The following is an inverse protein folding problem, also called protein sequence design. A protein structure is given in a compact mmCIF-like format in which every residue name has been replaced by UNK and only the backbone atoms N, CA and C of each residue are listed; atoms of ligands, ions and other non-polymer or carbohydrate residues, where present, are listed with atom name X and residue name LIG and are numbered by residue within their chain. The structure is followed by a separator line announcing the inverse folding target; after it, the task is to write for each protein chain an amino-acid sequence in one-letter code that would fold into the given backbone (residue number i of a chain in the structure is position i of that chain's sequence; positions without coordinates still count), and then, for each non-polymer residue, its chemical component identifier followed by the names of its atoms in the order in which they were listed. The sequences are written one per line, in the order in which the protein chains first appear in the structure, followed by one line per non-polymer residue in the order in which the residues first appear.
data_IF_944082958066
#
_entry.id   IF_944082958066
#
_cell.length_a   1.000
_cell.length_b   1.000
_cell.length_c   1.000
_cell.angle_alpha   90.00
_cell.angle_beta   90.00
_cell.angle_gamma   90.00
#
_symmetry.space_group_name_H-M   'P 1'
#
loop_
_entity.id
_entity.type
_entity.pdbx_description
1 polymer ?
#
# COMPACT_ATOMS: atom_id res chain seq x y z
N UNK A 1 -14.51 -38.73 0.37
CA UNK A 1 -13.82 -39.08 -1.04
C UNK A 1 -13.52 -37.52 -1.93
N UNK A 2 -14.41 -36.20 -1.50
CA UNK A 2 -13.75 -35.36 -2.15
C UNK A 2 -12.89 -34.43 -1.56
N UNK A 3 -12.02 -34.43 -0.38
CA UNK A 3 -11.10 -33.82 0.42
C UNK A 3 -9.86 -34.37 -0.85
N UNK A 4 -9.57 -35.78 -1.44
CA UNK A 4 -8.72 -36.35 -1.72
C UNK A 4 -8.51 -35.36 -3.38
N UNK A 5 -9.24 -34.59 -3.89
CA UNK A 5 -9.36 -34.38 -5.02
C UNK A 5 -8.87 -32.70 -4.93
N UNK A 6 -8.67 -31.90 -3.54
CA UNK A 6 -8.14 -30.41 -3.69
C UNK A 6 -6.95 -30.75 -4.22
N UNK A 7 -6.70 -29.55 -5.33
CA UNK A 7 -5.64 -29.24 -5.65
C UNK A 7 -5.43 -27.52 -5.13
N UNK A 8 -4.31 -27.38 -3.80
CA UNK A 8 -3.77 -26.17 -3.25
C UNK A 8 -3.44 -25.57 -3.89
N UNK A 9 -3.37 -24.11 -4.04
CA UNK A 9 -3.11 -23.05 -5.09
C UNK A 9 -2.46 -21.84 -3.42
N UNK A 10 -1.34 -21.52 -3.18
CA UNK A 10 -1.03 -20.66 -2.64
C UNK A 10 -1.28 -19.47 -3.45
N UNK A 11 -1.69 -17.89 -3.12
CA UNK A 11 -1.54 -17.14 -3.44
C UNK A 11 -0.14 -16.55 -3.99
N UNK A 12 0.44 -15.12 -4.86
CA UNK A 12 1.68 -14.53 -4.24
C UNK A 12 1.17 -13.82 -3.18
N UNK A 13 1.90 -14.50 -2.31
CA UNK A 13 1.89 -13.60 -0.73
C UNK A 13 3.47 -13.49 -0.36
N UNK A 14 3.71 -12.59 0.24
CA UNK A 14 4.78 -12.31 1.35
C UNK A 14 5.35 -13.06 2.06
N UNK A 15 6.45 -13.77 2.49
CA UNK A 15 6.74 -14.86 3.30
C UNK A 15 8.11 -14.36 4.01
N UNK A 16 8.04 -14.36 4.68
CA UNK A 16 9.26 -13.90 5.87
C UNK A 16 9.69 -14.28 7.19
N UNK A 17 10.90 -14.69 7.94
CA UNK A 17 11.09 -15.42 8.72
C UNK A 17 10.55 -14.00 10.13
N UNK A 18 10.26 -14.52 11.33
CA UNK A 18 10.33 -14.19 12.10
C UNK A 18 10.05 -14.95 13.83
N UNK A 19 10.29 -13.78 14.83
CA UNK A 19 10.81 -14.32 16.05
C UNK A 19 9.56 -13.80 17.00
N UNK A 20 8.66 -15.08 17.50
CA UNK A 20 7.67 -14.44 18.23
C UNK A 20 7.57 -15.47 19.53
N UNK A 21 7.80 -14.79 21.01
CA UNK A 21 7.94 -15.43 22.55
C UNK A 21 8.77 -16.77 21.70
N UNK A 22 10.44 -16.67 21.89
CA UNK A 22 11.34 -17.44 21.44
C UNK A 22 10.83 -18.61 20.54
N UNK A 23 10.36 -18.49 19.67
CA UNK A 23 9.72 -19.29 18.69
C UNK A 23 10.49 -18.62 17.51
N UNK A 24 10.99 -19.33 16.25
CA UNK A 24 11.36 -19.08 15.00
C UNK A 24 9.81 -19.48 13.85
N UNK A 25 9.31 -18.52 13.49
CA UNK A 25 8.26 -18.80 12.70
C UNK A 25 8.26 -18.07 11.41
N UNK A 26 7.14 -18.39 10.60
CA UNK A 26 7.19 -17.63 9.17
C UNK A 26 5.92 -17.22 9.39
N UNK A 27 6.24 -15.97 8.77
CA UNK A 27 4.89 -15.07 8.20
C UNK A 27 4.35 -15.06 7.20
N UNK A 28 3.06 -15.60 7.14
CA UNK A 28 2.31 -15.06 5.63
C UNK A 28 1.08 -14.19 5.65
N UNK A 29 1.75 -12.58 4.44
CA UNK A 29 1.28 -11.42 4.46
C UNK A 29 0.34 -11.43 3.11
N UNK A 30 -0.40 -10.84 2.85
CA UNK A 30 -1.07 -10.36 1.72
C UNK A 30 -0.66 -9.26 1.49
N UNK A 31 0.25 -8.56 0.38
CA UNK A 31 0.78 -7.57 -0.22
C UNK A 31 -0.45 -6.77 -0.32
N UNK A 32 -1.04 -7.14 -0.96
CA UNK A 32 -2.91 -6.67 -1.25
C UNK A 32 -3.61 -6.05 0.11
N UNK A 33 -3.59 -6.71 1.29
CA UNK A 33 -4.62 -6.92 2.10
C UNK A 33 -5.89 -7.24 1.56
N UNK A 34 -6.09 -8.21 0.57
CA UNK A 34 -7.11 -8.97 0.21
C UNK A 34 -7.52 -10.18 1.57
N UNK A 35 -6.67 -10.74 2.31
CA UNK A 35 -6.44 -11.53 3.18
C UNK A 35 -6.12 -10.29 4.11
N UNK A 36 -7.04 -10.16 5.50
CA UNK A 36 -7.05 -9.33 6.59
C UNK A 36 -5.92 -9.54 7.75
N UNK A 37 -6.12 -11.58 7.95
CA UNK A 37 -5.51 -11.69 8.97
C UNK A 37 -3.57 -12.24 8.24
N UNK A 38 -3.21 -11.62 9.20
CA UNK A 38 -1.73 -12.66 8.90
C UNK A 38 -1.35 -14.05 9.80
N UNK A 39 -0.90 -15.05 8.59
CA UNK A 39 -0.60 -16.07 9.30
C UNK A 39 0.70 -16.15 9.81
N UNK A 40 0.95 -17.07 10.97
CA UNK A 40 2.35 -17.19 11.70
C UNK A 40 2.30 -18.93 11.57
N UNK A 41 2.94 -19.49 11.01
CA UNK A 41 3.28 -20.87 10.45
C UNK A 41 4.96 -21.56 11.21
N UNK A 42 4.93 -22.28 11.93
CA UNK A 42 5.61 -23.30 12.48
C UNK A 42 6.82 -23.77 11.24
N UNK A 43 7.98 -23.35 11.52
CA UNK A 43 8.80 -23.51 9.80
C UNK A 43 8.88 -24.57 9.56
N UNK A 44 8.07 -26.26 10.34
CA UNK A 44 8.10 -27.71 9.86
C UNK A 44 7.00 -27.23 8.48
N UNK A 45 5.83 -26.55 8.59
CA UNK A 45 4.76 -26.63 8.06
C UNK A 45 5.50 -26.06 6.33
N UNK A 46 6.57 -25.43 6.50
CA UNK A 46 6.58 -24.68 5.23
C UNK A 46 7.15 -25.76 4.02
N UNK A 47 7.33 -27.15 4.64
CA UNK A 47 7.66 -28.63 3.49
C UNK A 47 6.12 -28.65 3.09
N UNK A 48 5.01 -28.21 3.61
CA UNK A 48 3.58 -28.95 2.74
C UNK A 48 3.24 -27.40 1.88
N UNK A 49 3.39 -26.58 2.27
CA UNK A 49 3.60 -24.77 1.34
C UNK A 49 3.58 -25.31 0.03
N UNK A 50 5.26 -25.47 0.43
CA UNK A 50 6.10 -26.03 -1.28
C UNK A 50 5.04 -26.56 -1.98
N UNK A 51 4.27 -27.52 -1.96
CA UNK A 51 3.89 -28.13 -2.71
C UNK A 51 2.10 -27.74 -2.91
N UNK A 52 1.65 -26.49 -2.65
CA UNK A 52 0.63 -25.41 -2.73
C UNK A 52 0.97 -25.10 -4.54
N UNK A 53 0.74 -25.62 -5.82
CA UNK A 53 0.93 -24.79 -6.51
C UNK A 53 0.02 -25.17 -7.56
N UNK A 54 -1.43 -25.70 -7.12
CA UNK A 54 -2.57 -26.02 -7.98
C UNK A 54 -2.13 -27.44 -8.87
N UNK A 55 -1.50 -28.11 -8.83
CA UNK A 55 -1.08 -29.14 -9.80
C UNK A 55 -1.34 -30.48 -8.91
N UNK A 56 -1.05 -30.60 -7.66
CA UNK A 56 -1.03 -31.59 -6.65
C UNK A 56 -1.98 -31.72 -6.11
N UNK A 57 -2.78 -33.18 -5.94
CA UNK A 57 -4.07 -33.39 -4.57
C UNK A 57 -3.00 -33.76 -3.73
N UNK A 58 -3.71 -33.67 -2.47
CA UNK A 58 -4.07 -33.62 -1.45
C UNK A 58 -2.56 -34.68 -0.62
N UNK A 59 -3.40 -36.17 -1.33
CA UNK A 59 -3.01 -37.73 -1.43
C UNK A 59 -1.43 -37.94 -1.95
N UNK A 60 -1.45 -37.27 -3.24
CA UNK A 60 -0.36 -37.00 -4.04
C UNK A 60 0.75 -36.10 -2.63
N UNK A 61 0.19 -35.05 -2.58
CA UNK A 61 1.39 -34.36 -1.61
C UNK A 61 1.41 -35.31 -0.05
N UNK A 62 0.43 -35.98 0.35
CA UNK A 62 0.42 -37.05 1.44
C UNK A 62 1.90 -37.58 1.10
N UNK A 63 1.54 -38.40 -0.05
CA UNK A 63 2.60 -39.74 -0.24
C UNK A 63 4.22 -38.83 -0.74
N UNK A 64 4.19 -37.88 -1.66
CA UNK A 64 5.94 -37.21 -1.47
C UNK A 64 6.11 -36.80 0.26
N UNK A 65 5.61 -36.02 1.08
CA UNK A 65 5.58 -35.59 2.53
C UNK A 65 6.28 -37.23 2.92
N UNK A 66 5.59 -38.20 2.74
CA UNK A 66 6.03 -39.55 3.82
C UNK A 66 7.21 -39.97 3.10
N UNK A 67 7.50 -39.44 1.55
CA UNK A 67 8.81 -40.24 1.22
C UNK A 67 10.10 -39.09 1.75
N UNK A 68 10.18 -38.12 2.23
CA UNK A 68 11.22 -37.16 2.36
C UNK A 68 11.39 -37.96 3.89
N UNK A 69 12.57 -38.71 3.83
CA UNK A 69 13.19 -38.75 4.95
C UNK A 69 13.04 -37.91 6.33
N UNK A 70 13.51 -38.62 7.41
CA UNK A 70 13.40 -37.73 8.64
C UNK A 70 11.96 -36.63 9.51
N UNK A 71 11.32 -37.07 8.74
CA UNK A 71 10.13 -35.92 9.52
C UNK A 71 8.84 -37.08 9.91
N UNK A 72 8.19 -36.81 11.01
CA UNK A 72 6.72 -37.28 11.26
C UNK A 72 5.96 -37.44 9.74
N UNK A 73 5.59 -38.40 10.08
CA UNK A 73 4.08 -38.73 8.79
C UNK A 73 3.22 -37.79 9.34
N UNK A 74 2.61 -37.07 8.01
CA UNK A 74 1.34 -36.57 8.34
C UNK A 74 0.00 -36.74 7.44
N UNK A 75 -0.63 -36.75 8.03
CA UNK A 75 -1.65 -36.99 7.51
C UNK A 75 -2.67 -36.55 7.15
N UNK A 76 -3.71 -37.10 6.17
CA UNK A 76 -4.37 -36.59 4.41
C UNK A 76 -5.92 -36.08 5.68
N UNK A 77 -6.20 -36.07 6.90
CA UNK A 77 -6.77 -35.41 7.88
C UNK A 77 -6.14 -34.34 8.33
N UNK A 78 -5.28 -33.76 8.36
CA UNK A 78 -4.10 -32.78 9.04
C UNK A 78 -4.09 -31.97 7.83
N UNK A 79 -3.86 -32.35 6.61
CA UNK A 79 -2.93 -31.47 5.18
C UNK A 79 -4.87 -31.09 4.87
N UNK A 80 -5.88 -31.69 4.90
CA UNK A 80 -7.06 -31.35 5.18
C UNK A 80 -7.61 -30.42 5.71
N UNK A 81 -7.27 -29.89 6.93
CA UNK A 81 -7.65 -29.17 8.04
C UNK A 81 -6.71 -28.07 7.66
N UNK A 82 -5.34 -28.41 7.13
CA UNK A 82 -4.54 -27.21 7.37
C UNK A 82 -4.75 -26.01 6.25
N UNK A 83 -4.87 -27.06 4.79
CA UNK A 83 -5.94 -26.53 3.79
C UNK A 83 -6.79 -25.69 3.97
N UNK A 84 -7.87 -26.55 4.40
CA UNK A 84 -9.26 -25.75 4.85
C UNK A 84 -8.77 -24.08 5.37
N UNK A 85 -8.18 -24.80 6.54
CA UNK A 85 -7.60 -23.07 7.13
C UNK A 85 -6.58 -22.18 6.54
N UNK A 86 -6.03 -22.62 5.38
CA UNK A 86 -5.46 -21.74 4.79
C UNK A 86 -6.35 -20.75 3.55
N UNK A 87 -7.42 -21.58 3.39
CA UNK A 87 -8.63 -21.11 2.14
C UNK A 87 -9.16 -20.02 3.60
N UNK A 88 -10.15 -20.24 4.53
CA UNK A 88 -10.71 -19.70 5.23
C UNK A 88 -9.97 -18.08 5.38
N UNK A 89 -8.77 -18.32 5.13
CA UNK A 89 -8.20 -16.81 5.83
C UNK A 89 -7.66 -16.28 4.18
N UNK A 90 -8.28 -16.70 3.46
CA UNK A 90 -8.01 -16.02 1.59
C UNK A 90 -6.57 -16.00 1.52
N UNK A 91 -5.80 -16.71 1.77
CA UNK A 91 -4.20 -17.27 1.29
C UNK A 91 -4.28 -18.19 -0.11
N UNK A 92 -5.21 -18.75 -0.55
CA UNK A 92 -5.57 -19.70 -1.46
C UNK A 92 -6.10 -19.15 -2.95
N UNK A 93 -5.38 -19.65 -3.86
CA UNK A 93 -6.62 -19.45 -4.88
C UNK A 93 -7.87 -20.30 -4.88
N UNK A 94 -8.83 -20.08 -4.45
CA UNK A 94 -10.06 -20.69 -4.42
C UNK A 94 -11.10 -20.37 -4.80
N UNK A 95 -12.55 -20.64 -5.25
CA UNK A 95 -13.97 -19.91 -5.16
C UNK A 95 -13.87 -19.33 -4.25
N UNK A 96 -13.78 -19.61 -2.67
CA UNK A 96 -13.90 -18.60 -2.06
C UNK A 96 -13.60 -17.32 -1.50
N UNK A 97 -12.15 -17.71 -2.02
CA UNK A 97 -11.05 -16.14 -2.34
C UNK A 97 -11.75 -15.11 -3.65
N UNK A 98 -12.01 -15.93 -4.81
CA UNK A 98 -12.50 -14.93 -5.89
C UNK A 98 -13.53 -14.59 -5.44
N UNK A 99 -14.63 -15.14 -4.62
CA UNK A 99 -16.00 -14.46 -4.36
C UNK A 99 -15.31 -12.92 -3.47
N UNK A 100 -14.36 -13.50 -2.38
CA UNK A 100 -14.10 -12.12 -1.58
C UNK A 100 -13.57 -11.04 -2.22
N UNK A 101 -12.48 -11.97 -2.98
CA UNK A 101 -11.80 -10.46 -3.75
C UNK A 101 -12.92 -9.52 -4.40
N UNK A 102 -13.99 -10.44 -5.10
CA UNK A 102 -15.12 -9.27 -6.18
C UNK A 102 -15.62 -8.38 -5.43
N UNK A 103 -16.18 -9.13 -4.12
CA UNK A 103 -16.67 -8.22 -2.80
C UNK A 103 -15.95 -6.83 -2.62
N UNK A 104 -14.82 -7.13 -2.35
CA UNK A 104 -13.46 -6.15 -1.95
C UNK A 104 -13.77 -5.09 -3.18
N UNK A 105 -13.69 -5.61 -4.24
CA UNK A 105 -12.97 -4.68 -5.12
C UNK A 105 -14.74 -3.83 -5.44
N UNK A 106 -15.38 -4.69 -6.02
CA UNK A 106 -17.32 -4.00 -5.59
C UNK A 106 -17.53 -2.82 -4.74
N UNK A 107 -17.30 -3.35 -3.36
CA UNK A 107 -17.08 -2.27 -2.22
C UNK A 107 -16.36 -0.93 -2.41
N UNK A 108 -15.19 -1.25 -2.93
CA UNK A 108 -13.89 -0.10 -2.98
C UNK A 108 -14.65 0.55 -4.37
N UNK A 109 -15.10 0.07 -5.02
CA UNK A 109 -15.61 0.86 -6.60
C UNK A 109 -16.57 1.70 -5.92
N UNK A 110 -17.44 1.51 -5.22
CA UNK A 110 -19.08 1.95 -4.80
C UNK A 110 -18.37 3.22 -4.01
N UNK A 111 -17.33 3.26 -3.23
CA UNK A 111 -17.32 4.25 -2.34
C UNK A 111 -16.73 5.54 -3.42
N UNK A 112 -17.61 6.52 -2.79
CA UNK A 112 -16.49 8.00 -3.23
C UNK A 112 -15.78 8.54 -2.38
N UNK A 113 -14.92 8.22 -1.46
CA UNK A 113 -13.61 8.13 -1.00
C UNK A 113 -12.54 6.95 -0.55
N UNK A 114 -11.44 7.25 -0.17
CA UNK A 114 -10.51 5.87 0.34
C UNK A 114 -10.33 6.37 1.10
N UNK A 115 -10.61 5.02 2.22
CA UNK A 115 -10.65 5.30 3.28
C UNK A 115 -8.95 5.37 3.70
N UNK A 116 -8.66 5.88 5.02
CA UNK A 116 -7.24 5.90 5.71
C UNK A 116 -6.66 4.03 5.67
N UNK A 117 -5.52 3.76 5.51
CA UNK A 117 -5.44 2.14 5.28
C UNK A 117 -4.37 2.24 6.57
N UNK A 118 -3.66 3.09 6.96
CA UNK A 118 -2.71 3.12 7.92
C UNK A 118 -2.87 3.92 9.30
N UNK A 119 -4.31 4.63 9.19
CA UNK A 119 -4.63 5.32 10.63
C UNK A 119 -5.14 4.64 11.83
N UNK A 120 -4.29 4.59 13.13
CA UNK A 120 -4.54 3.52 14.27
C UNK A 120 -3.40 2.60 14.08
N UNK A 121 -2.95 1.86 12.90
CA UNK A 121 -1.74 1.37 12.66
C UNK A 121 -0.10 2.00 12.49
N UNK A 122 -0.18 2.87 11.37
CA UNK A 122 1.12 3.71 11.37
C UNK A 122 1.50 5.23 12.03
N UNK A 123 0.19 5.56 12.28
CA UNK A 123 0.29 6.82 13.11
C UNK A 123 -1.16 7.11 13.71
N UNK A 124 -1.67 8.14 14.24
CA UNK A 124 -2.68 7.82 15.27
C UNK A 124 -4.03 8.16 14.83
N UNK A 125 -4.79 7.50 15.12
CA UNK A 125 -6.08 7.93 14.46
C UNK A 125 -6.71 9.15 14.95
N UNK A 126 -6.66 9.33 16.38
CA UNK A 126 -6.87 10.58 17.38
C UNK A 126 -6.29 11.53 16.41
N UNK A 127 -7.04 12.71 16.14
CA UNK A 127 -6.66 13.78 15.09
C UNK A 127 -5.38 15.20 16.07
N UNK A 128 -6.07 14.83 17.71
CA UNK A 128 -5.14 15.70 18.67
C UNK A 128 -3.91 14.93 18.33
N UNK A 129 -3.70 14.06 18.85
CA UNK A 129 -2.50 13.10 18.81
C UNK A 129 -1.90 12.90 17.54
N UNK A 130 -2.08 12.84 16.45
CA UNK A 130 -1.92 13.19 15.29
C UNK A 130 -0.92 14.54 14.89
N UNK A 131 -1.48 15.70 15.44
CA UNK A 131 -0.97 16.82 15.63
C UNK A 131 -0.24 17.04 16.67
N UNK A 132 0.10 16.47 17.54
CA UNK A 132 0.96 16.76 18.67
C UNK A 132 2.45 15.99 17.87
N UNK A 133 2.12 14.72 17.46
CA UNK A 133 2.84 14.14 16.62
C UNK A 133 3.60 14.92 15.51
N UNK A 134 3.06 15.18 14.83
CA UNK A 134 3.60 15.65 13.55
C UNK A 134 4.02 17.36 13.29
N UNK A 135 3.69 18.01 14.46
CA UNK A 135 4.36 19.64 15.04
C UNK A 135 5.53 18.72 15.69
N UNK A 136 5.60 18.02 16.86
CA UNK A 136 7.07 17.61 17.20
C UNK A 136 8.21 17.46 16.14
N UNK A 137 7.69 16.94 14.62
CA UNK A 137 8.78 16.83 13.96
C UNK A 137 9.61 18.02 13.30
N UNK A 138 8.41 19.34 13.46
CA UNK A 138 8.73 20.75 13.22
C UNK A 138 9.57 21.36 14.84
N UNK A 139 9.15 21.59 15.38
CA UNK A 139 9.50 22.09 16.56
C UNK A 139 10.60 21.37 17.26
N UNK A 140 11.10 20.31 17.08
CA UNK A 140 12.24 19.10 17.99
C UNK A 140 13.87 20.18 17.20
N UNK A 141 14.98 19.53 18.20
CA UNK A 141 15.66 20.22 17.79
C UNK A 141 16.55 20.68 16.48
N UNK A 142 16.70 18.76 16.11
CA UNK A 142 16.97 18.26 14.86
C UNK A 142 15.57 18.93 13.95
N UNK A 143 14.46 19.39 13.95
CA UNK A 143 13.92 19.67 13.29
C UNK A 143 14.01 21.28 12.48
N UNK A 144 13.05 21.27 11.65
CA UNK A 144 13.14 22.51 10.67
C UNK A 144 12.91 24.07 11.45
N UNK A 145 12.09 23.65 11.98
CA UNK A 145 11.13 24.87 13.28
C UNK A 145 10.01 24.95 11.99
N UNK A 146 8.82 25.29 12.60
CA UNK A 146 7.97 25.99 11.68
C UNK A 146 8.41 27.36 10.62
N UNK A 147 7.91 26.96 9.56
CA UNK A 147 7.87 28.22 8.44
C UNK A 147 7.39 29.50 8.91
N UNK A 148 7.75 30.18 9.16
CA UNK A 148 7.98 32.04 9.59
C UNK A 148 7.42 32.87 8.06
N UNK A 149 8.72 32.98 7.09
CA UNK A 149 8.65 33.75 5.80
C UNK A 149 8.56 32.88 4.88
N UNK A 150 7.79 33.37 3.80
CA UNK A 150 8.82 33.36 2.46
C UNK A 150 9.99 33.02 2.35
N UNK A 151 10.53 32.71 1.33
CA UNK A 151 11.81 32.85 0.94
C UNK A 151 11.99 32.66 -0.66
N UNK A 152 13.20 33.74 -1.17
CA UNK A 152 12.61 33.69 -2.49
C UNK A 152 13.59 32.63 -3.27
N UNK A 153 13.06 31.29 -2.66
CA UNK A 153 13.83 30.83 -3.78
C UNK A 153 12.68 30.11 -4.63
N UNK A 154 12.79 29.61 -5.65
CA UNK A 154 11.78 28.68 -6.40
C UNK A 154 12.70 27.66 -6.61
N UNK A 155 11.45 26.32 -6.14
CA UNK A 155 11.28 25.12 -6.12
C UNK A 155 10.38 24.64 -7.16
N UNK A 156 10.25 23.18 -7.77
CA UNK A 156 9.29 23.30 -8.38
C UNK A 156 8.19 21.83 -7.63
N UNK A 157 9.22 21.34 -7.05
CA UNK A 157 8.42 20.40 -6.15
C UNK A 157 9.21 20.12 -5.20
N UNK A 158 9.01 18.84 -3.89
CA UNK A 158 9.28 18.64 -3.09
C UNK A 158 9.89 16.69 -3.32
N UNK A 159 10.83 16.39 -2.79
CA UNK A 159 10.84 14.48 -2.94
C UNK A 159 10.78 14.25 -1.47
N UNK A 160 9.49 14.27 -0.52
CA UNK A 160 9.92 13.15 0.93
C UNK A 160 9.43 11.64 0.79
N UNK A 161 9.81 11.10 1.45
CA UNK A 161 10.31 9.80 2.13
C UNK A 161 8.46 9.30 2.29
N UNK A 162 7.86 8.21 2.25
CA UNK A 162 6.84 7.62 2.42
C UNK A 162 6.86 6.24 3.49
N UNK A 163 8.05 6.60 4.45
CA UNK A 163 8.09 5.30 5.43
C UNK A 163 7.33 5.87 6.56
N UNK A 164 6.27 5.15 7.56
CA UNK A 164 6.29 5.75 8.77
C UNK A 164 7.03 6.86 9.48
N UNK A 165 5.88 7.93 10.00
CA UNK A 165 6.60 8.60 10.46
C UNK A 165 7.21 8.64 12.07
N UNK A 166 7.36 7.51 12.72
CA UNK A 166 8.24 7.15 13.57
C UNK A 166 9.49 7.44 13.14
N UNK A 167 9.98 6.65 12.58
CA UNK A 167 11.25 6.52 11.27
C UNK A 167 11.44 8.10 10.30
N UNK A 168 10.94 8.62 10.21
CA UNK A 168 10.53 9.51 8.60
C UNK A 168 10.40 11.16 9.36
N UNK A 169 9.81 11.28 10.29
CA UNK A 169 9.11 12.32 10.71
C UNK A 169 9.81 13.17 10.48
N UNK A 170 10.77 13.78 10.78
CA UNK A 170 11.92 15.18 10.63
C UNK A 170 12.18 15.32 9.09
N UNK A 171 12.50 14.25 7.92
CA UNK A 171 12.31 14.24 6.28
C UNK A 171 11.40 15.15 5.87
N UNK A 172 9.91 14.34 6.56
CA UNK A 172 9.04 14.87 6.16
C UNK A 172 8.72 16.63 6.45
N UNK A 173 9.14 16.83 8.01
CA UNK A 173 9.29 18.44 8.10
C UNK A 173 9.80 19.37 7.49
N UNK A 174 11.03 18.89 6.97
CA UNK A 174 12.32 19.15 6.39
C UNK A 174 11.53 19.53 4.89
N UNK A 175 11.04 19.20 3.79
CA UNK A 175 10.88 18.75 2.90
C UNK A 175 9.73 20.00 2.73
N UNK A 176 8.34 19.37 3.63
CA UNK A 176 7.40 20.63 3.48
C UNK A 176 7.43 21.93 3.74
N UNK A 177 8.00 22.09 4.76
CA UNK A 177 8.97 23.27 5.08
C UNK A 177 9.28 24.10 3.92
N UNK A 178 10.46 23.67 3.22
CA UNK A 178 10.49 24.19 1.88
C UNK A 178 9.75 24.07 0.78
N UNK A 179 8.75 23.38 1.00
CA UNK A 179 7.82 23.74 0.04
C UNK A 179 6.73 24.83 0.58
N UNK A 180 6.83 25.09 1.78
CA UNK A 180 5.73 26.05 2.70
C UNK A 180 6.21 27.27 2.56
N UNK A 181 7.70 27.48 2.79
CA UNK A 181 8.71 29.11 2.15
C UNK A 181 8.71 29.15 1.01
N UNK A 182 8.28 28.16 -0.07
CA UNK A 182 9.01 28.47 -1.45
C UNK A 182 7.78 28.87 -2.57
N UNK A 183 6.65 27.82 -2.35
CA UNK A 183 5.84 27.19 -3.83
C UNK A 183 4.41 27.67 -3.11
N UNK A 184 3.79 26.75 -1.82
CA UNK A 184 2.35 27.02 -1.16
C UNK A 184 1.28 26.87 -1.83
N UNK A 185 1.79 25.95 -2.84
CA UNK A 185 0.17 25.74 -4.04
C UNK A 185 -0.84 25.58 -3.21
N UNK A 186 -1.73 25.37 -4.02
CA UNK A 186 -3.22 25.30 -3.69
C UNK A 186 -3.76 23.89 -4.24
N UNK A 187 -2.94 23.37 -5.46
CA UNK A 187 -3.06 21.76 -5.94
C UNK A 187 -1.59 21.03 -6.10
N UNK A 188 -2.01 20.25 -5.35
CA UNK A 188 -0.82 19.42 -5.21
C UNK A 188 -0.99 17.89 -6.12
N UNK A 189 0.16 17.97 -6.86
CA UNK A 189 0.51 16.56 -7.83
C UNK A 189 1.00 15.39 -6.74
N UNK A 190 0.87 14.22 -6.75
CA UNK A 190 1.36 13.67 -5.80
C UNK A 190 1.74 12.13 -6.55
N UNK A 191 3.05 11.83 -6.79
CA UNK A 191 3.42 10.44 -7.42
C UNK A 191 4.00 9.86 -6.52
N UNK A 192 3.01 9.02 -5.85
CA UNK A 192 3.47 7.50 -5.00
C UNK A 192 4.00 6.32 -6.06
N UNK A 193 5.10 5.46 -5.33
CA UNK A 193 5.70 4.26 -5.56
C UNK A 193 4.33 3.25 -5.49
N UNK A 194 4.04 2.38 -6.06
CA UNK A 194 3.18 0.75 -5.81
C UNK A 194 3.88 -0.35 -5.48
N UNK A 195 4.27 -0.83 -4.48
CA UNK A 195 4.99 -1.79 -3.81
C UNK A 195 4.33 -3.24 -4.56
N UNK A 196 3.37 -3.33 -4.55
CA UNK A 196 2.41 -4.80 -4.89
C UNK A 196 2.88 -5.16 -7.51
N UNK A 197 3.24 -3.29 -7.67
CA UNK A 197 3.70 -3.82 -9.18
C UNK A 197 1.70 -3.34 -9.25
N UNK A 198 1.62 -2.96 -10.57
CA UNK A 198 0.54 -3.05 -11.31
C UNK A 198 0.59 -3.04 -13.01
N UNK A 199 0.28 -3.54 -13.66
CA UNK A 199 0.01 -3.85 -15.54
C UNK A 199 0.36 -2.51 -16.51
N UNK A 200 -0.61 -1.62 -15.77
CA UNK A 200 -0.25 -0.38 -16.22
C UNK A 200 1.45 0.87 -15.09
N UNK A 201 1.74 1.59 -16.50
CA UNK A 201 2.86 2.34 -15.57
C UNK A 201 2.53 3.42 -14.62
N UNK A 202 1.08 4.28 -14.76
CA UNK A 202 0.69 5.07 -14.14
C UNK A 202 -0.82 4.34 -13.36
N UNK A 203 -1.61 4.88 -12.50
CA UNK A 203 -2.75 4.78 -12.26
C UNK A 203 -3.42 5.40 -10.99
N UNK A 204 -3.97 6.53 -11.27
CA UNK A 204 -4.83 7.64 -10.35
C UNK A 204 -6.55 7.34 -9.53
N UNK A 205 -6.32 7.47 -8.74
CA UNK A 205 -8.06 7.59 -8.24
C UNK A 205 -8.81 8.75 -8.40
N UNK A 206 -9.97 8.21 -8.41
CA UNK A 206 -10.68 9.59 -8.64
C UNK A 206 -11.80 10.01 -7.32
N UNK A 207 -11.43 9.28 -6.14
CA UNK A 207 -11.25 9.34 -4.91
C UNK A 207 -10.70 10.30 -3.64
N UNK A 208 -10.93 11.14 -3.28
CA UNK A 208 -10.34 11.95 -2.17
C UNK A 208 -10.15 10.94 -1.45
N UNK A 209 -8.81 11.31 -0.46
CA UNK A 209 -8.53 10.32 0.33
C UNK A 209 -8.89 10.71 1.69
N UNK A 210 -9.30 10.02 2.98
CA UNK A 210 -9.82 10.54 3.88
C UNK A 210 -8.45 10.04 5.15
N UNK A 211 -8.43 12.01 5.48
CA UNK A 211 -7.34 11.33 6.83
C UNK A 211 -8.03 11.57 7.60
N UNK A 212 -7.20 11.36 9.26
CA UNK A 212 -8.21 12.03 10.89
C UNK A 212 -7.84 13.40 11.00
N UNK A 213 -7.82 14.33 9.89
CA UNK A 213 -8.17 16.06 9.99
C UNK A 213 -9.26 15.90 8.69
N UNK A 214 -9.63 15.17 7.77
CA UNK A 214 -10.53 15.43 6.90
C UNK A 214 -10.39 14.96 5.09
N UNK A 215 -10.76 14.87 4.77
CA UNK A 215 -11.07 14.39 3.58
C UNK A 215 -10.15 15.04 2.31
N UNK A 216 -8.70 14.92 1.96
CA UNK A 216 -8.24 15.45 0.91
C UNK A 216 -8.95 15.08 -0.94
N UNK A 217 -9.42 16.51 -1.06
CA UNK A 217 -10.01 16.27 -2.36
C UNK A 217 -9.71 15.53 -3.60
N UNK A 218 -9.92 15.12 -4.56
CA UNK A 218 -9.28 15.13 -5.75
C UNK A 218 -9.38 16.49 -6.50
N UNK A 219 -8.33 16.63 -7.18
CA UNK A 219 -9.05 17.88 -8.40
C UNK A 219 -9.01 17.05 -9.71
N UNK A 220 -10.84 16.52 -9.82
CA UNK A 220 -11.17 16.31 -10.96
C UNK A 220 -10.82 16.86 -12.45
N UNK A 221 -11.63 18.16 -12.15
CA UNK A 221 -11.01 18.61 -13.53
C UNK A 221 -9.12 18.38 -14.68
N UNK A 222 -8.46 18.42 -13.06
CA UNK A 222 -7.27 18.18 -13.67
C UNK A 222 -7.31 16.82 -14.00
N UNK A 223 -7.38 15.35 -13.35
CA UNK A 223 -7.26 14.29 -14.03
C UNK A 223 -8.23 14.42 -14.99
N UNK A 224 -9.46 14.96 -15.57
CA UNK A 224 -9.94 14.39 -16.63
C UNK A 224 -8.76 15.01 -17.73
N UNK A 225 -7.99 16.27 -18.13
CA UNK A 225 -7.32 16.43 -18.64
C UNK A 225 -6.52 15.36 -18.97
N UNK A 226 -5.76 15.00 -17.88
CA UNK A 226 -4.62 14.33 -17.78
C UNK A 226 -5.02 12.94 -18.73
N UNK A 227 -6.27 12.53 -18.14
CA UNK A 227 -6.68 10.78 -18.35
C UNK A 227 -7.16 10.95 -20.25
N UNK A 228 -7.75 12.41 -20.55
CA UNK A 228 -7.78 12.93 -22.32
C UNK A 228 -6.24 12.99 -22.92
N UNK A 229 -5.07 13.31 -22.01
CA UNK A 229 -3.89 13.68 -22.78
C UNK A 229 -2.88 11.58 -22.92
N UNK A 230 -3.62 11.16 -21.94
CA UNK A 230 -2.62 10.01 -21.66
C UNK A 230 -3.21 8.88 -22.81
N UNK A 231 -4.38 9.02 -23.02
CA UNK A 231 -4.79 8.10 -24.02
C UNK A 231 -5.21 6.78 -23.46
N UNK A 232 -4.79 6.31 -22.39
CA UNK A 232 -5.38 4.84 -21.77
C UNK A 232 -6.16 5.14 -20.47
N UNK A 233 -6.54 3.94 -20.27
CA UNK A 233 -7.80 3.79 -18.88
C UNK A 233 -6.80 4.28 -17.59
N UNK A 234 -6.24 5.34 -17.24
CA UNK A 234 -5.99 5.63 -15.73
C UNK A 234 -6.41 4.84 -14.98
N UNK A 235 -7.39 4.27 -14.54
CA UNK A 235 -8.09 4.06 -13.51
C UNK A 235 -8.40 2.76 -13.15
N UNK A 236 -7.63 2.15 -14.36
CA UNK A 236 -8.26 0.36 -14.84
C UNK A 236 -7.88 -0.95 -13.29
N UNK A 237 -6.47 0.07 -12.48
CA UNK A 237 -5.71 -0.97 -11.48
C UNK A 237 -6.16 0.50 -9.98
N UNK A 238 -7.38 0.77 -10.17
CA UNK A 238 -7.49 2.07 -8.61
C UNK A 238 -7.63 2.08 -7.75
N UNK A 239 -8.23 -0.12 -7.71
CA UNK A 239 -8.04 -0.57 -6.46
C UNK A 239 -6.67 -0.87 -5.95
N UNK A 240 -5.50 -0.83 -6.66
CA UNK A 240 -4.34 -0.42 -6.01
C UNK A 240 -4.21 0.49 -5.24
N UNK A 241 -4.71 1.88 -5.09
CA UNK A 241 -4.92 2.86 -4.18
C UNK A 241 -5.38 2.33 -2.41
N UNK A 242 -6.08 1.61 -2.68
CA UNK A 242 -6.82 0.99 -1.55
C UNK A 242 -5.70 0.55 -0.11
N UNK A 243 -5.00 -0.21 -0.57
CA UNK A 243 -3.56 -0.65 0.14
C UNK A 243 -2.26 -0.08 0.25
N UNK A 244 -2.10 0.41 -0.78
CA UNK A 244 -1.16 1.09 -0.59
C UNK A 244 -0.58 2.96 0.04
N UNK A 245 -0.35 3.13 0.79
CA UNK A 245 0.49 3.70 1.46
C UNK A 245 1.77 4.69 1.39
N UNK A 246 2.19 4.53 0.10
CA UNK A 246 3.46 5.74 -0.54
C UNK A 246 2.12 7.27 -0.34
N UNK A 247 1.18 7.42 -1.01
CA UNK A 247 0.44 8.80 -1.43
C UNK A 247 0.02 9.36 0.43
N UNK A 248 -0.83 8.09 0.71
CA UNK A 248 -1.75 8.10 2.18
C UNK A 248 -0.98 9.51 3.23
N UNK A 249 0.49 8.71 3.65
CA UNK A 249 1.34 9.98 3.93
C UNK A 249 1.31 10.89 3.93
N UNK A 250 1.50 11.46 2.46
CA UNK A 250 1.44 12.71 2.39
C UNK A 250 0.42 13.31 2.25
N UNK A 251 -0.79 12.56 2.00
CA UNK A 251 -1.87 13.36 1.99
C UNK A 251 -2.37 13.60 3.58
N UNK A 252 -1.97 13.08 4.38
CA UNK A 252 -2.27 13.22 5.94
C UNK A 252 -0.87 14.37 6.15
N UNK A 253 -0.07 15.01 5.81
CA UNK A 253 0.79 15.81 6.15
C UNK A 253 0.51 17.07 5.43
N UNK A 254 0.03 17.20 4.17
CA UNK A 254 -1.10 18.11 3.37
C UNK A 254 -2.21 18.93 4.45
N UNK A 255 -2.76 17.43 4.70
CA UNK A 255 -4.05 17.90 5.37
C UNK A 255 -3.55 18.77 6.87
N UNK A 256 -2.80 17.83 7.63
CA UNK A 256 -1.86 18.41 8.84
C UNK A 256 -1.47 20.19 8.59
N UNK A 257 -0.99 20.44 7.55
CA UNK A 257 -0.56 21.68 7.41
C UNK A 257 -1.48 22.49 6.91
N UNK A 258 -2.64 22.69 6.01
CA UNK A 258 -3.80 23.41 5.41
C UNK A 258 -4.86 23.14 5.59
N UNK A 259 -5.28 21.69 6.80
CA UNK A 259 -6.94 21.88 6.82
C UNK A 259 -6.84 21.54 8.42
N UNK A 260 -6.13 21.13 9.15
CA UNK A 260 -6.03 20.84 10.78
C UNK A 260 -6.26 21.94 11.51
N UNK A 261 -7.38 21.73 12.15
CA UNK A 261 -8.11 22.55 13.52
C UNK A 261 -7.27 22.46 14.33
N UNK A 262 -6.69 21.50 14.96
CA UNK A 262 -5.91 21.67 16.01
C UNK A 262 -4.77 22.14 15.87
N UNK A 263 -4.55 22.35 14.85
CA UNK A 263 -2.82 22.94 14.66
C UNK A 263 -2.73 24.38 15.64
N UNK A 264 -1.82 24.79 16.29
CA UNK A 264 -1.01 26.04 16.44
C UNK A 264 -0.56 27.03 15.98
N UNK A 265 0.13 26.38 14.84
CA UNK A 265 1.21 26.37 13.71
C UNK A 265 0.62 26.64 12.51
N UNK A 266 -0.17 25.68 12.23
CA UNK A 266 -0.48 25.24 10.81
C UNK A 266 -0.98 26.31 10.07
N UNK A 267 -1.29 26.56 8.97
CA UNK A 267 -1.42 27.51 8.06
C UNK A 267 -3.19 27.73 7.89
N UNK A 268 -3.52 29.44 7.71
CA UNK A 268 -5.48 29.40 7.84
C UNK A 268 -6.03 28.42 6.98
N UNK A 269 -7.17 27.60 7.44
CA UNK A 269 -7.71 26.60 6.77
C UNK A 269 -7.77 27.21 5.56
N UNK A 270 -7.56 26.13 4.41
CA UNK A 270 -7.92 27.03 3.04
C UNK A 270 -8.14 25.66 1.90
N UNK A 271 -9.04 25.37 0.91
CA UNK A 271 -9.43 24.41 0.25
C UNK A 271 -8.06 24.34 -0.58
N UNK A 272 -7.39 22.78 -0.89
CA UNK A 272 -6.41 21.86 -1.60
C UNK A 272 -7.29 20.96 -2.17
N UNK A 273 -6.43 20.96 -3.33
CA UNK A 273 -7.34 19.66 -3.92
C UNK A 273 -5.39 18.80 -4.48
N UNK A 274 -5.66 17.70 -4.83
CA UNK A 274 -4.57 16.69 -5.15
C UNK A 274 -5.03 15.84 -6.11
N UNK A 275 -3.89 15.31 -6.70
CA UNK A 275 -3.74 14.43 -7.76
C UNK A 275 -3.01 12.98 -7.54
N UNK A 276 -3.67 12.33 -7.01
CA UNK A 276 -3.05 10.73 -6.31
C UNK A 276 -2.67 10.04 -7.22
N UNK A 277 -1.12 9.71 -7.97
CA UNK A 277 -0.82 8.82 -9.07
C UNK A 277 0.25 7.67 -8.38
N UNK A 278 0.20 6.31 -8.50
CA UNK A 278 0.82 5.51 -8.29
C UNK A 278 1.86 5.49 -9.60
N UNK A 279 3.25 4.88 -9.30
CA UNK A 279 4.01 4.94 -10.20
C UNK A 279 4.30 3.61 -10.04
N UNK A 280 3.98 2.61 -11.37
CA UNK A 280 4.91 1.16 -10.64
C UNK A 280 6.26 1.56 -11.43
N UNK A 281 6.62 0.12 -10.90
CA UNK A 281 7.98 -0.35 -10.59
C UNK A 281 8.32 -0.51 -11.59
N UNK A 282 8.99 0.94 -12.69
CA UNK A 282 9.83 0.87 -13.84
C UNK A 282 11.14 0.19 -13.72
N UNK A 283 11.57 -0.25 -12.40
CA UNK A 283 12.37 -1.19 -12.02
C UNK A 283 12.84 -2.16 -13.15
N UNK A 284 11.60 -3.10 -13.01
CA UNK A 284 11.76 -4.45 -14.25
C UNK A 284 12.36 -4.09 -15.64
N UNK A 285 12.19 -2.69 -16.27
CA UNK A 285 12.16 -2.02 -17.27
C UNK A 285 13.88 -1.70 -17.19
N UNK A 286 14.06 -1.29 -16.02
CA UNK A 286 15.62 -0.91 -16.33
C UNK A 286 16.49 -2.07 -15.37
N UNK A 287 16.13 -3.15 -15.18
CA UNK A 287 17.15 -4.41 -15.12
C UNK A 287 16.91 -5.00 -16.45
N UNK A 288 15.79 -5.12 -16.61
CA UNK A 288 16.02 -5.38 -18.49
C UNK A 288 16.78 -4.65 -19.25
N UNK A 289 17.29 -4.00 -18.93
CA UNK A 289 18.09 -2.72 -19.83
C UNK A 289 17.42 -1.79 -20.88
N UNK A 290 16.63 -1.93 -20.23
CA UNK A 290 15.34 -0.73 -21.08
C UNK A 290 14.85 0.42 -20.78
N UNK A 291 14.73 1.26 -21.34
CA UNK A 291 14.86 3.02 -21.12
C UNK A 291 13.39 3.00 -20.85
N UNK A 292 13.03 3.08 -19.69
CA UNK A 292 11.64 3.45 -19.26
C UNK A 292 10.66 4.59 -20.05
N UNK A 293 11.64 5.66 -20.53
CA UNK A 293 11.19 6.61 -21.25
C UNK A 293 11.02 6.43 -22.59
N UNK A 294 11.63 5.18 -23.13
CA UNK A 294 10.81 4.74 -24.40
C UNK A 294 9.44 4.27 -24.44
N UNK A 295 8.81 3.51 -23.07
CA UNK A 295 7.51 3.47 -23.54
C UNK A 295 6.46 4.49 -23.77
N UNK A 296 5.74 4.29 -24.38
CA UNK A 296 5.02 4.79 -24.85
C UNK A 296 3.65 5.79 -23.94
N UNK A 297 3.35 4.65 -23.34
CA UNK A 297 2.78 5.46 -22.03
C UNK A 297 3.04 6.16 -21.17
N UNK A 298 4.67 6.21 -20.87
CA UNK A 298 5.11 7.00 -20.23
C UNK A 298 5.27 8.16 -20.71
N UNK A 299 5.96 8.37 -22.39
CA UNK A 299 6.07 9.72 -22.82
C UNK A 299 5.33 10.26 -22.98
N UNK A 300 3.40 9.70 -22.83
CA UNK A 300 2.37 10.70 -23.38
C UNK A 300 2.05 11.31 -21.77
N UNK A 301 2.40 10.39 -20.62
CA UNK A 301 1.96 10.99 -19.50
C UNK A 301 2.49 11.96 -19.17
N UNK A 302 3.63 12.55 -19.91
CA UNK A 302 4.65 13.71 -19.54
C UNK A 302 4.22 14.90 -20.63
N UNK A 303 3.78 14.65 -21.52
CA UNK A 303 3.45 15.61 -22.58
C UNK A 303 2.12 16.09 -22.94
#
# INVERSE_FOLDING_TARGET
MERVTIRPKLRNIEVFPVEHEGQRLVCFRDPLALAEEVIFLPLPLLRIVRYFDGKKRLDEIQKLLSEEEAHEEVSLDFLSKFTEELDRFHFLESPRFEQHRRQIFSDYAARSTRPPFLSGKSYPADPVELTRMLEAYFLHEAGPKWPRKPRNRRIEGIIAPHIDFQRGGFCYAWAYREMIESLDPDLFVVLGTIHTGTSAPFTASRKGFETPFGTLEVDHPFLERLEAAYGHDLYAEEIAHRAEHSIEFQAVFLESIYNNPHSRFGKQPRPITFVPILCSILHEEIEAGRVPRLDAQVERFFQ
#
